data_IF_851448084003
#
_entry.id   IF_851448084003
#
_cell.length_a   1.000
_cell.length_b   1.000
_cell.length_c   1.000
_cell.angle_alpha   90.00
_cell.angle_beta   90.00
_cell.angle_gamma   90.00
#
_symmetry.space_group_name_H-M   'P 1'
#
loop_
_entity.id
_entity.type
_entity.pdbx_description
1 polymer ?
#
# COMPACT_ATOMS: atom_id res chain seq x y z
N UNK A 1 0.04 -23.09 -29.97
CA UNK A 1 0.71 -23.69 -29.09
C UNK A 1 0.17 -24.97 -28.91
N UNK A 2 0.58 -26.13 -29.96
CA UNK A 2 -0.71 -27.20 -29.68
C UNK A 2 0.73 -28.53 -29.69
N UNK A 3 2.37 -28.01 -29.42
CA UNK A 3 3.08 -29.31 -29.67
C UNK A 3 4.16 -29.11 -28.86
N UNK A 4 4.17 -28.52 -27.26
CA UNK A 4 5.00 -29.08 -26.62
C UNK A 4 4.93 -30.06 -25.10
N UNK A 5 5.00 -31.24 -25.11
CA UNK A 5 5.07 -31.95 -24.02
C UNK A 5 5.00 -31.98 -22.69
N UNK A 6 6.12 -30.78 -22.75
CA UNK A 6 7.04 -30.19 -21.59
C UNK A 6 6.66 -28.90 -21.00
N UNK A 7 5.38 -29.12 -20.15
CA UNK A 7 4.84 -28.17 -19.25
C UNK A 7 5.82 -26.92 -19.05
N UNK A 8 6.98 -27.10 -18.42
CA UNK A 8 8.03 -25.94 -18.28
C UNK A 8 8.28 -24.96 -19.46
N UNK A 9 8.44 -25.97 -20.94
CA UNK A 9 8.74 -25.01 -21.67
C UNK A 9 7.56 -24.32 -22.20
N UNK A 10 5.87 -25.31 -21.94
CA UNK A 10 4.95 -24.03 -22.29
C UNK A 10 4.35 -23.22 -21.46
N UNK A 11 4.91 -23.15 -19.94
CA UNK A 11 5.18 -22.11 -19.07
C UNK A 11 6.07 -21.19 -19.38
N UNK A 12 7.10 -21.36 -19.50
CA UNK A 12 8.19 -20.63 -19.70
C UNK A 12 7.94 -19.83 -21.01
N UNK A 13 7.11 -20.49 -22.28
CA UNK A 13 6.50 -19.73 -23.37
C UNK A 13 5.61 -18.46 -23.24
N UNK A 14 4.97 -19.18 -22.17
CA UNK A 14 3.73 -18.26 -21.83
C UNK A 14 3.78 -16.98 -20.94
N UNK A 15 5.23 -16.99 -20.07
CA UNK A 15 5.65 -16.08 -19.15
C UNK A 15 6.47 -14.77 -20.59
N UNK A 16 7.03 -15.77 -21.34
CA UNK A 16 7.67 -14.59 -22.62
C UNK A 16 5.95 -13.91 -23.36
N UNK A 17 5.09 -14.55 -23.34
CA UNK A 17 4.50 -13.75 -23.91
C UNK A 17 3.60 -12.99 -23.74
N UNK A 18 3.31 -12.92 -22.16
CA UNK A 18 2.64 -12.70 -21.33
C UNK A 18 2.40 -11.08 -21.30
N UNK A 19 3.17 -10.43 -21.81
CA UNK A 19 2.99 -8.71 -21.74
C UNK A 19 2.01 -8.26 -22.96
N UNK A 20 1.12 -7.27 -22.60
CA UNK A 20 0.61 -6.88 -22.84
C UNK A 20 1.13 -5.16 -23.68
N UNK A 21 0.97 -5.59 -24.94
CA UNK A 21 1.57 -4.37 -25.69
C UNK A 21 0.89 -3.81 -26.98
N UNK A 22 0.59 -2.91 -27.55
CA UNK A 22 -0.23 -2.53 -28.47
C UNK A 22 0.39 -3.05 -29.96
N UNK A 23 0.16 -3.55 -31.30
CA UNK A 23 1.20 -3.56 -32.07
C UNK A 23 1.13 -1.86 -33.07
N UNK A 24 0.80 -0.67 -32.64
CA UNK A 24 0.41 0.26 -32.89
C UNK A 24 1.78 1.43 -32.03
N UNK A 25 2.64 1.60 -32.56
CA UNK A 25 3.88 2.39 -31.90
C UNK A 25 3.21 3.40 -30.86
N UNK A 26 2.15 4.33 -31.61
CA UNK A 26 1.79 5.59 -31.31
C UNK A 26 0.72 5.19 -29.95
N UNK A 27 0.03 4.39 -30.18
CA UNK A 27 -0.59 4.15 -29.07
C UNK A 27 0.77 3.89 -27.60
N UNK A 28 1.90 2.96 -27.77
CA UNK A 28 2.37 2.77 -26.93
C UNK A 28 3.12 3.78 -26.09
N UNK A 29 3.44 4.83 -27.10
CA UNK A 29 4.17 6.46 -26.86
C UNK A 29 2.54 6.61 -26.29
N UNK A 30 2.18 7.15 -26.48
CA UNK A 30 0.76 7.68 -25.55
C UNK A 30 0.31 6.59 -24.64
N UNK A 31 0.30 5.72 -24.39
CA UNK A 31 0.50 5.23 -22.87
C UNK A 31 1.62 5.49 -22.18
N UNK A 32 2.91 5.50 -22.75
CA UNK A 32 4.03 5.88 -21.53
C UNK A 32 3.81 7.40 -21.10
N UNK A 33 3.43 8.03 -21.87
CA UNK A 33 3.07 9.80 -21.65
C UNK A 33 1.86 9.84 -21.26
N UNK A 34 0.92 9.22 -21.24
CA UNK A 34 -0.13 9.32 -20.29
C UNK A 34 0.36 8.84 -18.58
N UNK A 35 0.94 7.92 -19.01
CA UNK A 35 1.28 7.33 -17.27
C UNK A 35 2.24 8.32 -16.27
N UNK A 36 3.07 8.82 -17.36
CA UNK A 36 4.13 9.73 -16.64
C UNK A 36 3.48 11.12 -15.84
N UNK A 37 2.08 11.34 -16.67
CA UNK A 37 1.67 12.83 -16.49
C UNK A 37 0.61 12.41 -15.28
N UNK A 38 0.03 11.24 -15.11
CA UNK A 38 -0.73 10.60 -13.83
C UNK A 38 0.31 10.54 -12.74
N UNK A 39 1.56 10.10 -12.93
CA UNK A 39 2.78 10.29 -12.06
C UNK A 39 3.13 11.71 -11.66
N UNK A 40 3.12 12.68 -12.22
CA UNK A 40 3.65 14.07 -12.00
C UNK A 40 2.72 14.48 -11.70
N UNK A 41 1.63 14.28 -11.99
CA UNK A 41 0.15 15.31 -11.33
C UNK A 41 0.53 14.79 -9.84
N UNK A 42 0.11 13.63 -9.66
CA UNK A 42 0.68 12.85 -8.34
C UNK A 42 2.03 13.33 -7.39
N UNK A 43 3.00 13.56 -7.72
CA UNK A 43 4.28 13.47 -6.52
C UNK A 43 4.02 15.40 -7.06
N UNK A 44 3.53 16.20 -7.83
CA UNK A 44 3.58 17.47 -7.69
C UNK A 44 2.18 18.43 -7.54
N UNK A 45 1.19 17.84 -7.06
CA UNK A 45 0.26 18.18 -6.97
C UNK A 45 0.39 19.07 -5.55
N UNK A 46 0.05 20.21 -5.13
CA UNK A 46 -0.04 20.94 -3.87
C UNK A 46 -1.57 21.63 -3.59
N UNK A 47 -1.91 21.55 -2.36
CA UNK A 47 -2.91 22.11 -1.88
C UNK A 47 -2.14 23.45 -1.09
N UNK A 48 -3.36 24.42 -1.36
CA UNK A 48 -2.80 25.81 -0.76
C UNK A 48 -4.05 26.06 0.68
N UNK A 49 -3.94 26.85 1.62
CA UNK A 49 -4.53 27.56 2.57
C UNK A 49 -5.79 28.39 2.02
N UNK A 50 -6.55 28.43 2.62
CA UNK A 50 -7.74 28.81 2.67
C UNK A 50 -7.03 30.64 3.30
N UNK A 51 -6.66 30.94 3.73
CA UNK A 51 -6.21 32.17 4.42
C UNK A 51 -4.96 32.67 3.45
N UNK A 52 -4.32 32.19 2.98
CA UNK A 52 -2.59 32.14 2.26
C UNK A 52 -2.39 31.54 1.56
N UNK A 53 -2.88 31.79 -0.01
CA UNK A 53 -2.90 31.16 -0.96
C UNK A 53 -1.42 30.61 -1.14
N UNK A 54 -0.13 31.39 -0.97
CA UNK A 54 1.33 31.28 -1.02
C UNK A 54 1.38 30.09 -0.15
N UNK A 55 0.91 29.54 0.88
CA UNK A 55 1.50 28.45 1.61
C UNK A 55 0.94 27.33 0.85
N UNK A 56 1.32 26.60 0.30
CA UNK A 56 1.05 25.39 0.08
C UNK A 56 2.04 23.74 0.18
N UNK A 57 0.92 22.94 0.30
CA UNK A 57 1.78 21.68 0.63
C UNK A 57 1.65 20.75 -0.65
N UNK A 58 2.59 20.21 -0.38
CA UNK A 58 2.34 18.45 -1.37
C UNK A 58 1.73 17.16 -0.44
N UNK A 59 1.60 16.17 -1.12
CA UNK A 59 0.94 15.30 -0.35
C UNK A 59 1.75 14.29 0.53
N UNK A 60 2.85 14.56 0.12
CA UNK A 60 3.94 14.17 0.88
C UNK A 60 5.56 14.90 1.02
N UNK A 61 5.97 15.27 2.18
CA UNK A 61 6.01 15.16 3.23
C UNK A 61 4.30 15.27 3.97
N UNK A 62 4.16 16.71 3.44
CA UNK A 62 2.59 17.40 4.69
C UNK A 62 1.93 16.67 4.49
N UNK A 63 1.03 16.78 3.81
CA UNK A 63 -0.26 16.20 4.10
C UNK A 63 -0.69 15.30 4.70
N UNK A 64 0.46 14.00 4.43
CA UNK A 64 0.53 12.57 4.79
C UNK A 64 0.76 12.85 6.35
N UNK A 65 1.68 13.83 7.17
CA UNK A 65 2.18 13.75 8.33
C UNK A 65 0.86 14.97 8.75
N UNK A 66 0.40 15.34 8.25
CA UNK A 66 -1.04 16.73 8.87
C UNK A 66 -1.81 15.54 8.99
N UNK A 67 -2.52 14.34 8.26
CA UNK A 67 -3.55 13.42 8.25
C UNK A 67 -3.05 12.20 9.38
N UNK A 68 -1.99 12.10 9.79
CA UNK A 68 -1.44 11.08 10.88
C UNK A 68 -1.38 11.85 12.04
N UNK A 69 -1.08 12.83 12.26
CA UNK A 69 -0.84 13.57 13.89
C UNK A 69 -2.30 14.69 14.00
N UNK A 70 -2.80 14.99 13.03
CA UNK A 70 -3.96 16.32 13.24
C UNK A 70 -4.95 15.93 13.88
N UNK A 71 -5.66 16.45 14.96
CA UNK A 71 -7.24 15.96 15.31
C UNK A 71 -8.25 16.96 15.33
N UNK A 72 -7.70 18.05 14.95
CA UNK A 72 -8.92 19.06 14.66
C UNK A 72 -9.67 18.72 13.31
N UNK A 73 -11.17 18.25 13.29
CA UNK A 73 -12.19 17.80 12.13
C UNK A 73 -12.20 18.29 10.75
N UNK A 74 -11.64 19.91 10.72
CA UNK A 74 -12.23 20.78 9.78
C UNK A 74 -10.76 21.02 9.18
N UNK A 75 -9.67 20.66 10.08
CA UNK A 75 -8.55 20.36 9.30
C UNK A 75 -8.15 19.56 8.40
N UNK A 76 -8.28 18.07 8.97
CA UNK A 76 -8.57 17.08 8.23
C UNK A 76 -9.29 17.70 7.31
N UNK A 77 -10.27 17.48 7.52
CA UNK A 77 -11.68 17.48 6.06
C UNK A 77 -11.01 18.49 5.07
N UNK A 78 -10.04 19.53 5.10
CA UNK A 78 -9.55 20.81 3.89
C UNK A 78 -8.39 20.06 3.29
N UNK A 79 -7.52 19.06 4.31
CA UNK A 79 -6.30 18.19 4.01
C UNK A 79 -6.76 17.35 3.02
N UNK A 80 -7.89 16.49 3.27
CA UNK A 80 -8.34 15.54 2.36
C UNK A 80 -9.25 16.26 1.51
N UNK A 81 -10.42 17.02 1.53
CA UNK A 81 -11.00 17.36 0.34
C UNK A 81 -9.97 18.24 -0.88
N UNK A 82 -8.97 18.91 0.26
CA UNK A 82 -8.15 19.73 -1.04
C UNK A 82 -7.40 18.84 -1.91
N UNK A 83 -6.71 18.08 -1.01
CA UNK A 83 -5.97 17.26 -2.34
C UNK A 83 -6.53 16.38 -2.91
N UNK A 84 -8.00 15.57 -2.84
CA UNK A 84 -8.84 15.05 -3.51
C UNK A 84 -9.51 16.35 -4.57
N UNK A 85 -9.70 17.63 -4.35
CA UNK A 85 -9.81 18.13 -5.84
C UNK A 85 -8.88 18.77 -6.28
N UNK A 86 -7.97 19.08 -5.53
CA UNK A 86 -6.48 19.34 -6.65
C UNK A 86 -5.88 18.55 -7.23
N UNK A 87 -5.77 17.26 -6.86
CA UNK A 87 -5.25 16.45 -7.70
C UNK A 87 -6.32 15.49 -8.38
N UNK A 88 -7.31 14.83 -7.99
CA UNK A 88 -8.26 14.34 -8.36
C UNK A 88 -9.29 14.75 -9.75
N UNK A 89 -9.30 16.00 -10.45
CA UNK A 89 -9.72 16.82 -10.76
C UNK A 89 -8.24 16.91 -12.55
N UNK A 90 -7.73 16.92 -11.86
CA UNK A 90 -6.33 16.94 -12.63
C UNK A 90 -6.12 14.98 -13.44
N UNK A 91 -6.54 14.19 -12.38
CA UNK A 91 -6.27 13.02 -12.75
C UNK A 91 -7.34 12.56 -13.96
N UNK A 92 -8.95 12.82 -14.10
CA UNK A 92 -9.47 12.61 -14.40
C UNK A 92 -9.32 12.57 -16.05
N UNK A 93 -9.05 13.61 -16.50
CA UNK A 93 -9.20 13.75 -18.18
C UNK A 93 -7.78 12.76 -18.69
N UNK A 94 -6.71 12.55 -17.73
CA UNK A 94 -5.78 11.59 -18.02
C UNK A 94 -5.94 10.39 -18.24
N UNK A 95 -6.34 9.78 -16.62
CA UNK A 95 -6.81 8.44 -16.43
C UNK A 95 -7.68 7.29 -17.05
N UNK A 96 -8.55 8.36 -17.56
CA UNK A 96 -9.62 7.22 -18.67
C UNK A 96 -9.41 7.31 -20.01
N UNK A 97 -8.64 7.79 -20.63
CA UNK A 97 -7.93 7.78 -21.80
C UNK A 97 -6.82 6.45 -21.60
N UNK A 98 -5.61 6.75 -20.02
CA UNK A 98 -5.11 6.04 -20.32
C UNK A 98 -5.60 4.09 -19.90
N UNK A 99 -6.87 4.40 -19.36
CA UNK A 99 -7.14 3.11 -19.28
C UNK A 99 -8.20 2.45 -20.63
N UNK A 100 -8.85 3.22 -21.71
CA UNK A 100 -8.64 3.10 -22.84
C UNK A 100 -7.53 2.48 -23.66
N UNK A 101 -6.28 2.68 -23.41
CA UNK A 101 -5.46 2.52 -24.17
C UNK A 101 -4.82 1.29 -23.73
N UNK A 102 -4.73 0.75 -21.82
CA UNK A 102 -4.48 -0.83 -21.55
C UNK A 102 -5.82 -1.53 -22.01
N UNK A 103 -6.99 -1.39 -21.78
CA UNK A 103 -7.93 -2.36 -22.24
C UNK A 103 -8.00 -2.31 -23.96
N UNK A 104 -7.71 -1.73 -24.83
CA UNK A 104 -6.85 -1.58 -26.22
C UNK A 104 -6.01 -2.73 -26.27
N UNK A 105 -4.62 -2.54 -25.58
CA UNK A 105 -3.75 -3.63 -25.54
C UNK A 105 -4.13 -4.90 -25.14
N UNK A 106 -5.39 -5.25 -23.67
CA UNK A 106 -5.16 -6.49 -23.36
C UNK A 106 -6.16 -7.04 -24.52
N UNK A 107 -6.89 -6.22 -25.20
CA UNK A 107 -8.21 -7.05 -26.40
C UNK A 107 -7.14 -7.55 -27.48
N UNK A 108 -6.11 -6.50 -27.79
CA UNK A 108 -4.91 -7.43 -28.62
C UNK A 108 -4.61 -8.11 -28.60
N UNK A 109 -4.34 -8.76 -27.29
CA UNK A 109 -3.65 -9.62 -26.50
C UNK A 109 -4.23 -10.74 -25.86
N UNK A 110 -5.44 -11.01 -26.91
CA UNK A 110 -6.59 -12.01 -26.69
C UNK A 110 -7.21 -12.00 -25.53
N UNK A 111 -7.16 -10.70 -24.18
CA UNK A 111 -7.79 -10.85 -23.34
C UNK A 111 -9.65 -10.22 -23.71
N UNK A 112 -10.12 -10.46 -22.77
CA UNK A 112 -11.55 -9.28 -22.72
C UNK A 112 -11.28 -7.99 -22.78
N UNK A 113 -10.58 -7.72 -21.48
CA UNK A 113 -10.51 -6.54 -20.66
C UNK A 113 -9.44 -6.72 -19.88
N UNK A 114 -8.79 -5.46 -19.78
CA UNK A 114 -7.59 -5.27 -18.57
C UNK A 114 -8.20 -6.38 -17.27
N UNK A 115 -9.12 -6.55 -16.85
CA UNK A 115 -9.43 -6.99 -15.43
C UNK A 115 -8.83 -8.69 -15.84
N UNK A 116 -9.09 -9.07 -16.44
CA UNK A 116 -9.11 -10.86 -17.13
C UNK A 116 -7.42 -10.90 -17.39
N UNK A 117 -7.01 -9.66 -17.96
CA UNK A 117 -4.80 -9.66 -18.13
C UNK A 117 -4.77 -9.93 -16.75
N UNK A 118 -5.01 -8.98 -15.42
CA UNK A 118 -4.33 -8.64 -14.25
C UNK A 118 -4.78 -10.11 -13.42
N UNK A 119 -6.02 -10.53 -13.96
CA UNK A 119 -6.50 -11.75 -13.07
C UNK A 119 -5.12 -13.39 -13.56
N UNK A 120 -5.14 -13.12 -14.62
CA UNK A 120 -4.13 -13.95 -15.52
C UNK A 120 -3.00 -14.20 -14.53
N UNK A 121 -2.28 -13.26 -13.63
CA UNK A 121 -1.23 -13.54 -12.73
C UNK A 121 -1.18 -14.17 -11.41
N UNK A 122 -2.55 -14.69 -11.38
CA UNK A 122 -2.99 -15.89 -10.29
C UNK A 122 -2.86 -17.22 -11.12
N UNK A 123 -3.04 -17.41 -12.30
CA UNK A 123 -3.00 -18.57 -12.72
C UNK A 123 -4.15 -19.64 -12.65
N UNK A 124 -5.36 -19.15 -11.88
CA UNK A 124 -6.82 -19.90 -11.78
C UNK A 124 -7.57 -20.57 -12.90
N UNK A 125 -7.05 -19.68 -13.73
CA UNK A 125 -7.40 -20.34 -15.25
C UNK A 125 -8.93 -19.31 -15.50
N UNK A 126 -9.77 -19.40 -14.32
CA UNK A 126 -11.27 -19.04 -14.26
C UNK A 126 -11.24 -17.64 -13.26
N UNK A 127 -11.91 -16.96 -14.12
CA UNK A 127 -11.78 -15.15 -13.64
C UNK A 127 -12.79 -15.62 -12.15
N UNK A 128 -13.65 -16.22 -12.81
CA UNK A 128 -15.02 -16.13 -11.75
C UNK A 128 -15.02 -16.88 -10.78
N UNK A 129 -14.39 -17.80 -10.69
CA UNK A 129 -13.64 -18.75 -9.66
C UNK A 129 -12.51 -17.69 -8.46
N UNK A 130 -11.65 -17.47 -9.93
CA UNK A 130 -10.91 -16.14 -8.52
C UNK A 130 -11.93 -15.13 -8.21
N UNK A 131 -12.67 -14.57 -8.53
CA UNK A 131 -13.59 -13.59 -7.71
C UNK A 131 -14.13 -14.12 -6.70
N UNK A 132 -14.88 -15.18 -6.79
CA UNK A 132 -15.60 -15.88 -6.09
C UNK A 132 -14.66 -16.37 -5.07
N UNK A 133 -13.46 -16.65 -4.68
CA UNK A 133 -12.62 -17.33 -3.44
C UNK A 133 -12.32 -16.04 -2.90
N UNK A 134 -12.12 -13.94 -3.50
CA UNK A 134 -11.87 -13.34 -3.24
C UNK A 134 -12.92 -12.48 -2.60
N UNK A 135 -14.47 -12.29 -2.95
CA UNK A 135 -15.20 -12.48 -2.44
C UNK A 135 -15.85 -13.35 -0.86
N UNK A 136 -15.28 -14.46 -0.78
CA UNK A 136 -15.58 -15.18 -0.01
C UNK A 136 -14.61 -15.24 1.00
N UNK A 137 -13.15 -14.70 1.03
CA UNK A 137 -12.00 -14.39 2.06
C UNK A 137 -12.67 -13.00 2.72
N UNK A 138 -13.00 -12.69 2.12
CA UNK A 138 -13.58 -11.07 2.40
C UNK A 138 -14.99 -11.28 3.55
N UNK A 139 -16.05 -12.37 2.99
CA UNK A 139 -16.79 -12.61 3.99
C UNK A 139 -16.67 -13.33 5.00
N UNK A 140 -15.49 -13.75 5.01
CA UNK A 140 -15.28 -14.71 5.95
C UNK A 140 -14.24 -13.90 6.80
N UNK A 141 -13.78 -12.78 6.58
CA UNK A 141 -13.09 -11.80 8.12
C UNK A 141 -13.94 -10.64 8.01
N UNK A 142 -15.46 -10.20 7.35
CA UNK A 142 -15.98 -9.40 7.70
C UNK A 142 -16.33 -9.17 8.97
N UNK A 143 -16.92 -10.42 10.14
CA UNK A 143 -17.45 -10.40 11.18
C UNK A 143 -16.39 -9.64 12.18
N UNK A 144 -15.02 -9.98 12.39
CA UNK A 144 -13.98 -9.27 12.74
C UNK A 144 -13.81 -7.83 12.56
N UNK A 145 -13.72 -7.29 11.25
CA UNK A 145 -13.90 -5.98 10.57
C UNK A 145 -14.90 -5.04 10.89
N UNK A 146 -16.13 -5.60 11.15
CA UNK A 146 -17.11 -4.83 11.88
C UNK A 146 -17.23 -4.56 13.13
N UNK A 147 -16.53 -5.50 13.60
CA UNK A 147 -16.21 -5.26 15.70
C UNK A 147 -15.38 -4.30 15.76
N UNK A 148 -14.24 -4.04 14.76
CA UNK A 148 -13.33 -3.53 14.60
C UNK A 148 -13.72 -2.02 14.17
N UNK A 149 -14.72 -1.80 13.14
CA UNK A 149 -14.70 -1.08 12.56
C UNK A 149 -15.79 -0.06 13.63
N UNK A 150 -17.09 -0.52 14.19
CA UNK A 150 -17.84 -0.72 15.45
C UNK A 150 -16.86 0.15 16.48
N UNK A 151 -16.03 -0.77 16.97
CA UNK A 151 -15.67 0.18 18.63
C UNK A 151 -14.69 1.28 18.32
N UNK A 152 -14.07 1.31 16.85
CA UNK A 152 -13.30 2.57 16.49
C UNK A 152 -14.25 4.07 15.80
N UNK A 153 -15.76 3.52 15.81
CA UNK A 153 -16.21 4.60 15.14
C UNK A 153 -17.28 4.77 16.56
N UNK A 154 -17.12 3.98 17.75
CA UNK A 154 -17.51 4.71 19.06
C UNK A 154 -16.67 5.70 19.22
N UNK A 155 -15.29 5.34 19.42
CA UNK A 155 -14.08 6.03 20.36
C UNK A 155 -14.51 7.25 19.54
N UNK A 156 -14.25 7.50 18.22
CA UNK A 156 -14.19 8.63 17.10
C UNK A 156 -15.80 9.69 17.45
N UNK A 157 -16.63 8.83 17.97
CA UNK A 157 -18.05 9.87 17.38
C UNK A 157 -18.01 10.30 19.13
N UNK A 158 -16.94 9.88 20.35
CA UNK A 158 -16.84 10.47 21.30
C UNK A 158 -15.89 11.60 21.60
N UNK A 159 -14.44 11.67 20.43
CA UNK A 159 -13.70 12.54 20.38
C UNK A 159 -15.12 13.71 19.33
N UNK A 160 -15.36 13.38 18.10
CA UNK A 160 -16.15 14.33 17.39
C UNK A 160 -17.26 14.24 17.34
N UNK A 161 -17.60 14.68 18.36
CA UNK A 161 -19.28 15.04 18.93
C UNK A 161 -20.18 15.50 17.88
N UNK A 162 -21.18 14.97 17.61
CA UNK A 162 -22.31 15.68 16.43
C UNK A 162 -21.60 16.30 15.52
N UNK A 163 -20.29 15.93 15.15
CA UNK A 163 -19.58 15.68 13.58
C UNK A 163 -19.75 14.62 12.37
N UNK A 164 -20.53 13.77 12.80
CA UNK A 164 -20.64 12.66 11.72
C UNK A 164 -21.63 11.85 12.33
N UNK A 165 -22.90 10.79 11.64
CA UNK A 165 -24.19 10.12 12.52
C UNK A 165 -23.14 8.89 12.82
N UNK A 166 -23.22 8.58 14.31
CA UNK A 166 -22.42 7.58 15.02
C UNK A 166 -22.70 6.15 14.53
N UNK A 167 -24.21 6.09 14.42
CA UNK A 167 -24.27 4.37 13.93
C UNK A 167 -24.68 4.69 12.25
N UNK A 168 -23.61 5.50 11.26
CA UNK A 168 -23.73 5.61 10.11
C UNK A 168 -22.41 5.36 9.79
N UNK A 169 -21.43 5.51 8.32
CA UNK A 169 -20.23 5.43 8.01
C UNK A 169 -19.26 6.22 8.71
N UNK A 170 -18.36 6.10 9.15
CA UNK A 170 -17.05 6.64 8.99
C UNK A 170 -16.79 7.83 8.71
N UNK A 171 -16.43 8.93 8.62
CA UNK A 171 -15.68 9.75 7.72
C UNK A 171 -14.01 9.72 7.17
N UNK A 172 -14.28 9.39 5.69
CA UNK A 172 -12.85 9.06 4.99
C UNK A 172 -11.60 9.95 5.93
N UNK A 173 -11.69 10.95 6.08
CA UNK A 173 -10.93 12.15 6.45
C UNK A 173 -10.70 11.73 8.17
N UNK A 174 -11.19 11.18 8.87
CA UNK A 174 -10.78 11.11 10.43
C UNK A 174 -10.22 10.20 10.76
N UNK A 175 -9.34 9.49 9.94
CA UNK A 175 -9.21 8.22 10.37
C UNK A 175 -7.34 7.87 9.88
N UNK A 176 -6.83 9.01 10.25
CA UNK A 176 -4.96 8.93 10.40
C UNK A 176 -4.47 8.92 8.57
N UNK A 177 -4.86 8.72 7.88
CA UNK A 177 -4.36 8.17 6.23
C UNK A 177 -5.43 9.07 5.57
N UNK A 178 -4.84 9.44 4.58
CA UNK A 178 -5.29 10.36 3.09
C UNK A 178 -6.47 9.87 2.68
N UNK A 179 -6.35 8.26 2.39
CA UNK A 179 -7.49 7.72 1.88
C UNK A 179 -8.48 6.35 2.71
N UNK A 180 -8.10 6.59 4.19
CA UNK A 180 -8.32 6.04 5.40
C UNK A 180 -8.10 4.36 4.40
N UNK A 181 -7.08 4.02 4.15
CA UNK A 181 -6.96 2.79 4.02
C UNK A 181 -6.08 2.02 5.20
N UNK A 182 -5.40 2.69 5.85
CA UNK A 182 -5.09 2.24 7.43
C UNK A 182 -5.34 2.97 8.39
N UNK A 183 -5.53 2.62 9.50
CA UNK A 183 -5.79 3.45 10.36
C UNK A 183 -5.02 3.51 11.78
N UNK A 184 -4.07 2.67 11.95
CA UNK A 184 -3.02 2.62 13.08
C UNK A 184 -2.38 3.93 13.46
N UNK A 185 -2.21 5.25 12.50
CA UNK A 185 -2.40 6.08 12.98
C UNK A 185 -3.10 6.67 13.51
N UNK A 186 -4.15 6.32 14.12
CA UNK A 186 -5.28 7.06 15.19
C UNK A 186 -5.39 6.37 16.09
N UNK A 187 -4.29 5.04 16.59
CA UNK A 187 -4.08 4.18 17.56
C UNK A 187 -4.22 5.09 18.94
N UNK A 188 -3.42 6.17 19.34
CA UNK A 188 -4.07 7.19 20.62
C UNK A 188 -4.99 7.39 20.49
N UNK A 189 -5.71 7.70 19.70
CA UNK A 189 -7.21 8.47 20.05
C UNK A 189 -8.16 6.96 20.22
N UNK A 190 -7.97 5.61 20.00
CA UNK A 190 -8.46 4.75 19.97
C UNK A 190 -8.16 3.84 20.63
N UNK A 191 -6.77 3.66 21.60
CA UNK A 191 -6.37 2.76 21.73
C UNK A 191 -7.34 1.42 22.56
N UNK A 192 -7.20 0.57 23.45
CA UNK A 192 -8.50 -0.33 24.09
C UNK A 192 -8.12 0.34 26.33
N UNK A 193 -6.68 -0.13 26.03
CA UNK A 193 -6.11 -0.15 27.13
C UNK A 193 -4.78 0.92 27.18
N UNK A 194 -5.30 2.20 27.44
CA UNK A 194 -4.27 3.45 27.91
C UNK A 194 -3.30 3.50 28.73
N UNK A 195 -3.99 2.32 30.33
CA UNK A 195 -2.73 2.01 31.02
C UNK A 195 -1.95 1.35 30.45
N UNK A 196 -1.81 0.09 29.56
CA UNK A 196 -1.33 -0.71 28.98
C UNK A 196 -0.21 -0.05 27.57
N UNK A 197 0.44 1.33 27.87
CA UNK A 197 0.71 1.79 26.29
C UNK A 197 2.01 0.55 25.80
N UNK A 198 1.58 0.82 24.28
CA UNK A 198 2.92 0.05 23.27
C UNK A 198 4.33 0.51 23.28
N UNK A 199 5.21 -0.26 23.48
CA UNK A 199 6.10 0.52 23.36
C UNK A 199 6.89 1.24 22.34
N UNK A 200 6.96 2.78 22.23
CA UNK A 200 7.97 3.93 21.48
C UNK A 200 9.23 3.19 20.75
N UNK A 201 9.20 2.80 19.61
CA UNK A 201 10.21 1.74 18.89
C UNK A 201 10.89 3.17 18.84
N UNK A 202 10.55 4.35 18.35
CA UNK A 202 10.91 5.74 17.80
C UNK A 202 12.07 5.98 18.95
N UNK A 203 11.43 6.36 19.74
CA UNK A 203 12.13 7.14 21.06
C UNK A 203 13.43 5.77 21.57
N UNK A 204 13.08 4.60 21.50
CA UNK A 204 13.99 3.35 21.91
C UNK A 204 15.45 3.74 20.66
N UNK A 205 15.19 3.73 19.83
CA UNK A 205 15.91 4.17 18.84
C UNK A 205 16.86 5.46 18.71
N UNK A 206 16.32 6.41 18.89
CA UNK A 206 16.69 7.73 19.36
C UNK A 206 17.79 7.74 20.64
N UNK A 207 17.12 7.16 21.54
CA UNK A 207 17.97 6.93 22.91
C UNK A 207 19.04 6.49 23.00
N UNK A 208 19.03 5.45 22.20
CA UNK A 208 20.16 4.43 21.86
C UNK A 208 21.26 4.68 20.81
N UNK A 209 20.52 5.87 20.13
CA UNK A 209 21.47 6.89 19.35
C UNK A 209 21.36 6.01 17.78
N UNK A 210 20.51 5.08 17.20
CA UNK A 210 20.85 4.37 16.45
C UNK A 210 21.01 5.34 15.29
N UNK A 211 22.25 4.43 13.98
CA UNK A 211 22.25 5.31 12.92
C UNK A 211 21.76 4.48 11.80
N UNK A 212 21.08 5.22 10.72
CA UNK A 212 20.60 4.47 9.73
C UNK A 212 21.10 3.21 9.33
N UNK A 213 22.64 2.80 9.07
CA UNK A 213 23.02 1.83 8.87
C UNK A 213 23.26 0.79 9.93
N UNK A 214 23.22 0.86 11.44
CA UNK A 214 22.97 -0.20 12.47
C UNK A 214 21.65 -0.40 11.90
N UNK A 215 20.59 0.09 11.68
CA UNK A 215 19.06 -0.44 11.39
C UNK A 215 19.28 -1.46 10.30
N UNK A 216 20.09 -1.15 9.07
CA UNK A 216 20.14 -2.34 8.17
C UNK A 216 20.70 -3.35 8.81
N UNK A 217 22.06 -3.52 9.56
CA UNK A 217 22.43 -4.63 10.02
C UNK A 217 21.76 -5.30 10.94
N UNK A 218 21.34 -4.54 11.42
CA UNK A 218 19.92 -4.85 12.29
C UNK A 218 18.59 -6.33 11.47
N UNK A 219 18.90 -5.77 10.54
CA UNK A 219 17.67 -6.30 9.63
C UNK A 219 18.44 -7.60 8.94
N UNK A 220 19.48 -7.32 8.68
CA UNK A 220 20.66 -8.34 8.12
C UNK A 220 20.90 -9.39 8.98
N UNK A 221 21.16 -9.18 10.27
CA UNK A 221 21.82 -9.92 11.51
C UNK A 221 20.08 -11.01 11.87
N UNK A 222 19.44 -10.16 12.08
CA UNK A 222 17.60 -11.26 11.72
C UNK A 222 17.98 -12.23 10.47
N UNK A 223 17.98 -11.60 9.33
CA UNK A 223 17.90 -13.00 7.87
C UNK A 223 19.38 -13.88 8.20
N UNK A 224 20.03 -13.12 8.40
CA UNK A 224 20.97 -14.42 8.92
C UNK A 224 21.24 -15.23 9.74
N UNK A 225 20.72 -15.10 11.18
CA UNK A 225 20.23 -15.42 12.31
C UNK A 225 19.41 -16.79 11.69
N UNK A 226 18.42 -16.85 11.20
CA UNK A 226 17.62 -17.87 10.95
C UNK A 226 18.24 -18.78 9.36
N UNK A 227 19.17 -18.71 8.80
CA UNK A 227 19.83 -19.22 8.13
C UNK A 227 19.71 -18.57 6.53
N UNK A 228 19.13 -17.44 6.47
CA UNK A 228 19.09 -16.79 4.80
C UNK A 228 20.46 -16.27 4.21
N UNK A 229 19.99 -15.49 3.62
CA UNK A 229 21.62 -14.74 3.65
C UNK A 229 22.31 -13.25 3.46
N UNK A 230 22.99 -13.02 3.93
CA UNK A 230 23.87 -12.02 3.97
C UNK A 230 23.50 -10.46 2.59
N UNK A 231 23.51 -9.81 3.21
CA UNK A 231 23.48 -8.97 2.04
C UNK A 231 24.74 -8.39 1.18
N UNK A 232 24.44 -8.48 -0.17
CA UNK A 232 25.50 -8.63 -1.06
C UNK A 232 26.40 -7.46 -0.80
N UNK A 233 27.93 -7.20 -1.08
CA UNK A 233 28.39 -6.28 -1.39
C UNK A 233 28.18 -5.17 -1.72
N UNK A 234 27.62 -5.25 -3.13
CA UNK A 234 26.93 -4.47 -4.21
C UNK A 234 25.55 -3.58 -3.66
N UNK A 235 25.06 -4.57 -2.87
CA UNK A 235 23.83 -3.80 -1.82
C UNK A 235 23.94 -2.81 -1.30
N UNK A 236 24.74 -2.82 -0.08
CA UNK A 236 25.69 -1.55 0.50
C UNK A 236 26.44 -0.56 -0.07
N UNK A 237 26.81 -0.85 -1.41
CA UNK A 237 27.66 0.41 -1.70
C UNK A 237 26.66 0.85 -2.99
N UNK A 238 25.66 0.40 -3.09
CA UNK A 238 24.77 0.80 -4.33
C UNK A 238 23.31 1.14 -4.06
N UNK A 239 22.86 0.79 -2.97
CA UNK A 239 21.81 1.53 -2.17
C UNK A 239 21.50 3.06 -1.82
N UNK A 240 20.71 3.51 -1.91
CA UNK A 240 20.53 4.75 -1.28
C UNK A 240 19.47 4.45 0.21
N UNK A 241 20.32 4.16 1.24
CA UNK A 241 19.59 4.23 2.47
C UNK A 241 18.69 5.53 2.85
N UNK A 242 19.93 6.98 2.42
CA UNK A 242 19.08 8.11 3.31
C UNK A 242 18.48 9.18 1.57
N UNK A 243 17.50 10.00 2.29
CA UNK A 243 17.89 10.81 0.85
C UNK A 243 18.62 11.81 0.60
N UNK A 244 19.21 12.14 -0.31
CA UNK A 244 20.70 12.54 -1.13
C UNK A 244 20.26 14.55 -0.55
N UNK A 245 21.26 14.78 -0.25
CA UNK A 245 21.20 16.53 -0.25
C UNK A 245 21.27 16.90 -1.45
N UNK A 246 21.70 16.74 -2.83
CA UNK A 246 22.19 17.21 -3.51
C UNK A 246 21.13 17.01 -4.86
N UNK A 247 19.93 16.32 -4.54
CA UNK A 247 19.04 16.20 -5.33
C UNK A 247 17.45 15.73 -4.88
N UNK A 248 16.54 16.07 -5.65
CA UNK A 248 15.06 15.65 -5.11
C UNK A 248 15.04 13.99 -5.72
N UNK A 249 14.54 13.47 -5.09
CA UNK A 249 13.82 11.69 -5.31
C UNK A 249 12.69 11.46 -4.86
N UNK A 250 12.14 10.45 -5.64
CA UNK A 250 10.61 9.66 -5.12
C UNK A 250 11.14 8.37 -3.57
N UNK A 251 11.07 9.24 -2.32
CA UNK A 251 11.12 8.63 -1.55
C UNK A 251 10.47 7.40 -0.85
N UNK A 252 9.41 6.82 -1.94
CA UNK A 252 8.58 5.76 -1.29
C UNK A 252 9.07 4.53 -1.39
N UNK A 253 9.50 3.37 -0.10
CA UNK A 253 10.36 2.65 -0.29
C UNK A 253 9.93 1.77 -1.49
N UNK A 254 11.25 0.93 -2.03
CA UNK A 254 11.58 -0.14 -2.88
C UNK A 254 12.68 -1.05 -2.90
N UNK A 255 12.40 -1.83 -3.11
CA UNK A 255 13.32 -2.79 -3.01
C UNK A 255 14.02 -3.30 -5.23
N UNK A 256 14.53 -3.95 -5.50
CA UNK A 256 15.52 -3.62 -7.00
C UNK A 256 16.17 -5.33 -6.66
N UNK A 257 15.38 -5.72 -7.67
CA UNK A 257 16.68 -6.64 -8.28
C UNK A 257 17.33 -6.02 -9.64
N UNK A 258 18.53 -6.07 -9.80
CA UNK A 258 19.08 -5.22 -11.01
C UNK A 258 19.27 -6.50 -11.98
N UNK A 259 19.18 -7.67 -11.85
CA UNK A 259 19.15 -8.63 -12.96
C UNK A 259 20.07 -9.27 -13.36
N UNK A 260 21.40 -8.32 -12.69
CA UNK A 260 22.71 -8.67 -12.87
C UNK A 260 23.94 -8.99 -12.10
N UNK A 261 24.61 -9.66 -12.26
CA UNK A 261 25.14 -10.25 -11.02
C UNK A 261 24.96 -9.92 -9.65
N UNK A 262 24.33 -10.56 -9.44
CA UNK A 262 23.95 -9.90 -7.76
C UNK A 262 23.91 -9.10 -6.98
N UNK A 263 23.63 -8.04 -7.86
CA UNK A 263 23.15 -6.56 -7.59
C UNK A 263 21.76 -6.35 -7.43
N UNK A 264 21.69 -6.54 -5.85
CA UNK A 264 20.26 -6.41 -5.25
C UNK A 264 19.97 -4.63 -4.39
N UNK A 265 19.08 -3.70 -4.72
CA UNK A 265 19.37 -2.51 -4.00
C UNK A 265 18.11 -1.90 -3.43
N UNK A 266 18.17 -1.43 -2.41
CA UNK A 266 17.24 -0.48 -1.94
C UNK A 266 16.67 0.96 -2.20
N UNK A 267 16.08 1.56 -2.26
CA UNK A 267 16.09 3.04 -2.38
C UNK A 267 15.05 3.44 -1.32
N UNK A 268 15.06 3.56 -0.63
CA UNK A 268 14.78 4.23 0.91
C UNK A 268 15.44 5.65 1.88
N UNK A 269 14.18 6.62 1.66
CA UNK A 269 14.71 8.02 2.62
C UNK A 269 14.61 7.97 3.88
N UNK A 270 15.13 6.50 4.65
CA UNK A 270 15.36 5.96 5.64
C UNK A 270 15.38 7.40 6.64
N UNK A 271 14.11 7.64 7.78
CA UNK A 271 14.60 8.17 9.31
C UNK A 271 14.42 7.11 10.36
N UNK A 272 15.02 7.72 11.40
CA UNK A 272 14.83 6.74 12.40
C UNK A 272 13.76 7.19 13.17
N UNK A 273 13.02 6.31 13.21
CA UNK A 273 11.74 5.90 13.56
C UNK A 273 10.89 4.56 13.72
N UNK A 274 9.96 4.57 14.12
CA UNK A 274 8.88 2.62 14.36
C UNK A 274 8.58 2.75 12.56
N UNK A 275 8.12 3.51 11.25
CA UNK A 275 7.73 2.91 10.78
C UNK A 275 8.57 2.93 9.38
N UNK A 276 10.08 3.01 9.63
CA UNK A 276 11.34 2.88 9.08
C UNK A 276 11.70 1.83 9.42
N UNK A 277 11.70 1.39 11.05
CA UNK A 277 11.70 0.00 11.43
C UNK A 277 11.40 -0.94 10.90
N UNK A 278 10.13 -0.94 10.58
CA UNK A 278 9.22 -1.65 9.89
C UNK A 278 9.41 -1.89 8.29
N UNK A 279 9.71 -0.66 7.99
CA UNK A 279 10.08 -0.54 6.45
C UNK A 279 11.19 -1.34 6.10
N UNK A 280 12.27 -0.64 6.78
CA UNK A 280 13.74 -1.91 6.42
C UNK A 280 13.95 -3.37 6.46
N UNK A 281 12.82 -4.17 7.69
CA UNK A 281 12.72 -5.46 7.45
C UNK A 281 11.66 -5.57 5.99
N UNK A 282 10.86 -4.81 6.03
CA UNK A 282 9.94 -5.69 4.55
C UNK A 282 10.81 -5.66 3.14
N UNK A 283 11.50 -4.77 3.33
CA UNK A 283 12.05 -4.14 2.03
C UNK A 283 13.03 -5.04 2.05
N UNK A 284 14.22 -5.52 3.13
CA UNK A 284 15.15 -6.43 2.85
C UNK A 284 14.26 -7.68 2.76
N UNK A 285 13.62 -8.30 2.99
CA UNK A 285 12.68 -9.26 2.50
C UNK A 285 12.12 -9.44 1.20
N UNK A 286 11.92 -8.57 0.57
CA UNK A 286 12.30 -8.53 -0.66
C UNK A 286 13.62 -8.61 -1.23
N UNK A 287 14.24 -8.05 -0.72
CA UNK A 287 15.91 -8.90 -0.88
C UNK A 287 16.36 -10.50 -0.89
N UNK A 288 15.96 -10.59 0.17
CA UNK A 288 15.72 -12.09 0.44
C UNK A 288 15.19 -12.81 -1.13
N UNK A 289 14.08 -12.65 -1.06
CA UNK A 289 13.58 -13.62 -1.92
C UNK A 289 14.28 -13.03 -3.46
N UNK A 290 14.41 -12.17 -3.78
CA UNK A 290 15.37 -12.05 -5.13
C UNK A 290 16.66 -12.79 -5.15
N UNK A 291 17.25 -12.59 -3.55
CA UNK A 291 18.31 -13.77 -4.04
C UNK A 291 18.20 -15.02 -3.82
N UNK A 292 17.29 -16.00 -3.38
CA UNK A 292 16.42 -17.22 -3.06
C UNK A 292 16.00 -18.00 -4.24
N UNK A 293 15.50 -17.12 -5.83
CA UNK A 293 15.36 -17.39 -7.17
C UNK A 293 16.36 -17.23 -7.51
N UNK A 294 17.22 -16.06 -7.34
CA UNK A 294 18.15 -15.55 -8.45
C UNK A 294 19.09 -16.93 -8.30
N UNK A 295 19.21 -17.58 -7.90
CA UNK A 295 20.14 -18.67 -7.11
C UNK A 295 19.91 -20.05 -8.11
N UNK A 296 18.83 -20.08 -8.51
CA UNK A 296 17.96 -21.32 -8.75
C UNK A 296 17.39 -21.53 -10.08
N UNK A 297 16.43 -20.37 -10.12
CA UNK A 297 15.64 -19.85 -11.77
C UNK A 297 16.24 -19.24 -12.87
N UNK A 298 15.65 -20.46 -13.76
CA UNK A 298 15.99 -19.68 -15.08
C UNK A 298 15.44 -17.58 -15.10
N UNK A 299 15.70 -17.18 -15.97
CA UNK A 299 15.57 -15.65 -15.76
C UNK A 299 13.94 -15.34 -15.70
N UNK A 300 13.28 -16.08 -16.54
CA UNK A 300 11.69 -16.09 -16.92
C UNK A 300 11.02 -16.36 -15.81
N UNK A 301 11.62 -17.14 -14.73
CA UNK A 301 11.00 -17.27 -13.43
C UNK A 301 11.57 -16.71 -12.52
N UNK A 302 12.15 -15.84 -12.67
CA UNK A 302 12.54 -14.78 -11.04
C UNK A 302 11.98 -13.42 -10.71
N UNK A 303 10.53 -14.37 -10.69
CA UNK A 303 9.60 -13.36 -9.92
C UNK A 303 9.03 -14.57 -8.50
N UNK A 304 7.85 -14.05 -8.02
CA UNK A 304 6.81 -14.51 -7.15
C UNK A 304 6.40 -15.23 -7.60
N UNK A 305 5.41 -16.35 -7.25
CA UNK A 305 4.88 -17.47 -7.46
C UNK A 305 3.40 -16.41 -8.43
N UNK A 306 3.04 -15.63 -7.53
CA UNK A 306 2.27 -14.58 -7.86
C UNK A 306 2.47 -13.24 -7.38
N UNK A 307 1.56 -12.26 -7.76
CA UNK A 307 2.20 -10.69 -7.15
C UNK A 307 1.83 -10.79 -5.98
N UNK A 308 0.75 -11.67 -5.16
CA UNK A 308 0.89 -11.89 -3.60
C UNK A 308 2.07 -11.96 -2.53
N UNK A 309 2.58 -13.49 -3.60
CA UNK A 309 3.82 -13.84 -2.63
C UNK A 309 5.15 -12.48 -2.51
N UNK A 310 5.14 -11.53 -2.98
CA UNK A 310 6.63 -10.73 -2.58
C UNK A 310 5.84 -9.83 -1.57
N UNK A 311 4.87 -9.45 -1.37
CA UNK A 311 4.48 -8.85 -0.78
C UNK A 311 4.14 -9.13 0.58
N UNK A 312 3.74 -10.61 0.79
CA UNK A 312 3.44 -10.95 1.56
C UNK A 312 4.81 -11.40 2.73
N UNK A 313 5.77 -12.08 1.79
CA UNK A 313 7.07 -12.59 2.98
C UNK A 313 7.71 -10.78 3.49
N UNK A 314 7.76 -9.69 2.99
CA UNK A 314 7.63 -8.91 3.29
C UNK A 314 7.21 -8.34 4.21
N UNK A 315 5.83 -7.91 4.67
CA UNK A 315 4.89 -8.42 5.34
C UNK A 315 5.19 -9.04 6.85
N UNK A 316 5.29 -9.86 6.23
CA UNK A 316 5.56 -11.42 7.26
C UNK A 316 6.69 -10.63 8.27
N UNK A 317 8.02 -10.51 7.36
CA UNK A 317 9.02 -10.14 8.14
C UNK A 317 8.81 -9.21 8.94
N UNK A 318 8.30 -7.61 8.20
CA UNK A 318 7.81 -6.58 8.72
C UNK A 318 7.10 -6.87 10.23
N UNK A 319 6.29 -7.06 9.97
CA UNK A 319 5.36 -7.86 11.26
C UNK A 319 6.13 -8.48 12.42
N UNK A 320 7.11 -9.45 12.01
CA UNK A 320 7.58 -10.18 12.95
C UNK A 320 8.44 -9.04 14.00
N UNK A 321 9.23 -8.33 13.01
CA UNK A 321 10.28 -6.99 13.45
C UNK A 321 9.62 -6.41 14.71
N UNK A 322 8.57 -6.20 14.89
CA UNK A 322 7.62 -5.32 15.62
C UNK A 322 7.11 -6.18 16.68
N UNK A 323 6.98 -7.28 16.77
CA UNK A 323 6.66 -8.32 17.54
C UNK A 323 7.14 -8.30 19.16
N UNK A 324 6.20 -8.30 20.04
CA UNK A 324 6.48 -8.06 21.37
C UNK A 324 8.03 -8.85 21.51
N UNK A 325 8.25 -10.54 21.23
CA UNK A 325 8.97 -11.17 21.48
C UNK A 325 10.82 -11.30 20.87
N UNK A 326 10.50 -10.47 19.55
CA UNK A 326 11.32 -9.43 18.62
C UNK A 326 12.40 -8.51 19.66
N UNK A 327 11.28 -7.37 20.09
CA UNK A 327 11.83 -6.02 20.64
C UNK A 327 12.24 -6.89 22.07
N UNK A 328 11.95 -7.78 22.45
CA UNK A 328 12.45 -8.53 24.11
C UNK A 328 13.49 -9.00 23.60
N UNK A 329 14.16 -9.94 22.66
CA UNK A 329 15.15 -10.04 22.37
C UNK A 329 16.21 -9.03 21.89
N UNK A 330 15.93 -7.90 21.55
CA UNK A 330 16.73 -6.65 21.25
C UNK A 330 17.35 -5.85 22.38
N UNK A 331 16.34 -6.11 23.34
CA UNK A 331 16.47 -5.37 24.91
C UNK A 331 15.84 -4.17 24.53
N UNK A 332 15.06 -3.59 23.85
CA UNK A 332 14.03 -2.82 23.40
C UNK A 332 12.66 -2.53 24.34
N UNK A 333 12.35 -3.87 24.40
CA UNK A 333 10.68 -3.99 25.27
C UNK A 333 10.96 -5.04 26.34
N UNK A 334 11.24 -4.79 27.79
CA UNK A 334 11.00 -6.09 28.61
C UNK A 334 9.88 -6.64 28.77
N UNK A 335 10.19 -7.89 29.31
CA UNK A 335 9.11 -8.86 29.38
C UNK A 335 8.34 -9.13 29.80
N UNK A 336 8.31 -8.24 31.48
CA UNK A 336 7.62 -7.85 32.35
C UNK A 336 6.35 -6.99 31.98
N UNK A 337 6.78 -6.25 31.24
CA UNK A 337 5.87 -5.49 30.88
C UNK A 337 4.47 -6.07 29.62
N UNK A 338 5.17 -7.24 28.88
CA UNK A 338 4.25 -7.29 28.45
C UNK A 338 2.97 -8.25 29.29
N UNK A 339 2.14 -8.35 29.62
CA UNK A 339 0.87 -8.66 30.20
C UNK A 339 -0.31 -8.86 29.23
N UNK A 340 -1.61 -8.94 29.38
CA UNK A 340 -3.07 -9.51 28.94
C UNK A 340 -3.15 -7.94 27.98
N UNK A 341 -3.35 -6.85 28.63
CA UNK A 341 -3.71 -5.44 28.02
C UNK A 341 -2.72 -5.01 26.98
N UNK A 342 -1.55 -5.62 27.24
CA UNK A 342 -0.39 -5.01 26.55
C UNK A 342 -0.74 -5.71 25.23
N UNK A 343 -0.62 -7.20 24.85
CA UNK A 343 -0.86 -7.75 24.02
C UNK A 343 -2.26 -7.64 23.00
N UNK A 344 -3.23 -7.46 24.13
CA UNK A 344 -4.88 -6.73 23.32
C UNK A 344 -4.68 -5.11 22.61
N UNK A 345 -4.00 -4.48 23.19
CA UNK A 345 -3.34 -3.15 22.22
C UNK A 345 -2.02 -3.17 21.29
N UNK A 346 -1.35 -4.37 21.49
CA UNK A 346 -0.57 -4.86 19.84
C UNK A 346 -1.49 -5.46 19.33
N UNK A 347 -2.23 -6.47 19.16
CA UNK A 347 -3.28 -6.78 18.18
C UNK A 347 -3.96 -6.07 17.94
N UNK A 348 -4.84 -5.04 18.54
CA UNK A 348 -5.15 -3.96 17.68
C UNK A 348 -4.81 -2.73 17.12
N UNK A 349 -3.44 -2.67 17.65
CA UNK A 349 -2.85 -2.08 16.32
C UNK A 349 -2.63 -2.75 14.81
N UNK A 350 -2.06 -3.67 15.26
CA UNK A 350 -2.27 -4.98 13.44
C UNK A 350 -3.33 -4.75 12.99
N UNK A 351 -4.52 -5.16 13.81
CA UNK A 351 -5.93 -5.00 13.36
C UNK A 351 -6.21 -4.01 12.71
N UNK A 352 -6.20 -2.40 13.33
CA UNK A 352 -6.04 -1.04 12.60
C UNK A 352 -5.46 -0.97 11.38
N UNK A 353 -4.22 -1.90 10.97
CA UNK A 353 -3.04 -1.54 9.92
C UNK A 353 -3.91 -2.97 9.26
N UNK A 354 -3.73 -3.88 9.40
CA UNK A 354 -4.41 -5.34 8.56
C UNK A 354 -5.58 -5.53 8.34
N UNK A 355 -6.40 -5.99 8.88
CA UNK A 355 -7.90 -5.52 8.99
C UNK A 355 -8.24 -4.83 8.44
N UNK A 356 -8.18 -3.63 8.24
CA UNK A 356 -8.57 -2.24 8.27
C UNK A 356 -8.65 -2.05 6.56
N UNK A 357 -7.50 -2.36 6.38
CA UNK A 357 -7.16 -2.52 4.56
C UNK A 357 -7.58 -3.12 4.13
N UNK A 358 -8.29 -4.79 4.28
CA UNK A 358 -8.63 -5.63 3.48
C UNK A 358 -10.17 -5.10 2.76
N UNK A 359 -11.19 -4.43 3.45
CA UNK A 359 -12.13 -4.16 2.41
C UNK A 359 -11.63 -2.54 1.84
N UNK A 360 -10.64 -1.74 2.06
CA UNK A 360 -9.91 -1.24 1.34
C UNK A 360 -9.67 -1.89 0.03
N UNK A 361 -8.63 -2.47 0.33
CA UNK A 361 -8.15 -3.04 -1.24
C UNK A 361 -8.82 -3.78 -2.15
N UNK A 362 -9.89 -5.11 -1.60
CA UNK A 362 -11.28 -5.47 -1.71
C UNK A 362 -11.81 -4.48 -3.14
N UNK A 363 -12.51 -2.86 -2.49
CA UNK A 363 -13.02 -2.50 -3.07
C UNK A 363 -12.22 -1.54 -4.05
N UNK A 364 -10.93 -0.95 -3.82
CA UNK A 364 -10.15 -0.31 -4.80
C UNK A 364 -9.90 -0.90 -6.10
N UNK A 365 -9.71 -2.95 -6.16
CA UNK A 365 -9.20 -3.88 -7.25
C UNK A 365 -10.72 -3.73 -7.84
N UNK A 366 -11.96 -4.72 -6.78
CA UNK A 366 -13.65 -4.13 -7.78
C UNK A 366 -13.30 -3.45 -8.78
N UNK A 367 -14.07 -1.99 -7.88
CA UNK A 367 -13.97 -0.67 -8.66
C UNK A 367 -13.25 -0.57 -9.61
N UNK A 368 -11.78 -1.23 -10.26
CA UNK A 368 -11.08 -1.01 -11.23
C UNK A 368 -11.49 -2.09 -12.20
N UNK A 369 -12.11 -3.13 -11.97
CA UNK A 369 -12.68 -4.26 -12.78
C UNK A 369 -13.97 -3.73 -13.52
N UNK A 370 -14.67 -3.14 -12.54
CA UNK A 370 -15.93 -2.38 -12.72
C UNK A 370 -15.52 -1.41 -14.43
N UNK A 371 -14.58 -0.51 -13.68
CA UNK A 371 -14.62 0.34 -14.80
C UNK A 371 -13.84 -0.44 -16.36
N UNK A 372 -12.83 -1.45 -16.04
CA UNK A 372 -12.19 -2.03 -16.98
C UNK A 372 -12.98 -2.51 -17.90
N UNK A 373 -14.30 -3.18 -17.65
CA UNK A 373 -15.45 -4.10 -17.92
C UNK A 373 -16.36 -2.98 -18.41
N UNK A 374 -16.07 -1.58 -18.48
CA UNK A 374 -17.20 -0.63 -19.05
C UNK A 374 -19.10 -0.65 -18.17
N UNK A 375 -18.54 -1.02 -16.97
CA UNK A 375 -19.49 -1.75 -16.01
C UNK A 375 -20.05 -0.31 -15.35
N UNK A 376 -19.19 1.15 -15.51
CA UNK A 376 -19.40 2.01 -14.46
C UNK A 376 -19.69 3.41 -15.60
N UNK A 377 -21.32 3.63 -15.82
CA UNK A 377 -21.48 5.22 -16.41
C UNK A 377 -19.87 6.26 -15.87
N UNK A 378 -19.42 6.07 -16.85
CA UNK A 378 -17.89 7.28 -16.83
C UNK A 378 -18.31 8.83 -16.68
N UNK A 379 -19.77 8.85 -16.97
CA UNK A 379 -19.58 10.30 -17.25
C UNK A 379 -20.73 11.00 -16.16
N UNK A 380 -21.10 9.47 -15.51
CA UNK A 380 -22.38 9.77 -14.25
C UNK A 380 -22.13 9.34 -13.11
N UNK A 381 -21.12 7.83 -12.52
CA UNK A 381 -21.19 7.29 -11.68
C UNK A 381 -19.59 7.10 -11.09
N UNK A 382 -18.63 7.47 -12.17
CA UNK A 382 -17.25 7.29 -11.61
C UNK A 382 -16.96 7.78 -9.67
N UNK A 383 -17.13 8.97 -9.31
CA UNK A 383 -17.49 8.87 -8.30
C UNK A 383 -18.82 8.42 -7.54
N UNK A 384 -20.10 8.02 -7.32
CA UNK A 384 -20.74 7.71 -6.90
C UNK A 384 -20.94 6.23 -6.82
N UNK A 385 -20.40 5.75 -8.06
CA UNK A 385 -20.09 4.16 -7.85
C UNK A 385 -18.84 3.86 -6.61
N UNK A 386 -17.70 4.37 -6.51
CA UNK A 386 -16.69 4.54 -5.29
C UNK A 386 -17.10 4.43 -4.43
N UNK A 387 -17.97 5.92 -4.04
CA UNK A 387 -18.61 6.10 -2.67
C UNK A 387 -19.86 4.59 -2.28
N UNK A 388 -20.25 4.12 -3.17
CA UNK A 388 -21.12 3.49 -2.67
C UNK A 388 -20.45 1.81 -2.48
N UNK A 389 -19.31 1.67 -3.21
CA UNK A 389 -18.68 0.57 -2.61
C UNK A 389 -17.49 0.50 -1.49
N UNK A 390 -16.87 1.92 -1.12
CA UNK A 390 -16.78 2.10 0.81
C UNK A 390 -17.27 2.10 1.66
N UNK A 391 -18.58 2.51 1.17
CA UNK A 391 -19.68 2.75 2.63
C UNK A 391 -20.30 0.92 2.37
N UNK A 392 -20.42 -0.06 0.90
CA UNK A 392 -21.11 -1.18 1.48
C UNK A 392 -20.31 -1.97 1.83
N UNK A 393 -19.01 -1.90 1.83
CA UNK A 393 -17.70 -2.98 2.24
C UNK A 393 -16.65 -2.72 3.57
N UNK A 394 -16.42 -0.88 3.63
CA UNK A 394 -16.10 -0.56 4.34
C UNK A 394 -16.31 0.36 5.46
N UNK A 395 -17.63 0.86 5.03
CA UNK A 395 -18.46 1.51 6.17
C UNK A 395 -17.47 3.17 6.12
N UNK A 396 -17.44 3.43 5.26
CA UNK A 396 -16.28 4.55 4.65
C UNK A 396 -17.46 5.23 4.38
N UNK A 397 -17.54 7.04 4.56
CA UNK A 397 -18.08 7.35 3.83
C UNK A 397 -17.08 8.80 3.27
N UNK A 398 -17.46 9.53 2.37
CA UNK A 398 -16.44 10.95 1.94
C UNK A 398 -16.45 11.48 2.92
N UNK A 399 -15.39 12.20 3.24
CA UNK A 399 -15.63 13.65 4.00
C UNK A 399 -16.15 14.82 3.81
N UNK A 400 -16.23 15.12 2.23
CA UNK A 400 -17.73 15.78 1.66
C UNK A 400 -18.16 15.44 0.57
N UNK A 401 -19.64 15.95 0.29
CA UNK A 401 -20.10 15.59 -0.92
C UNK A 401 -19.00 15.49 -2.21
N UNK A 402 -18.82 14.44 -2.64
CA UNK A 402 -18.53 14.36 -4.32
C UNK A 402 -19.66 14.07 -5.04
N UNK A 403 -19.15 15.08 -6.57
CA UNK A 403 -19.76 14.52 -7.46
C UNK A 403 -19.48 14.26 -8.90
N UNK A 404 -20.06 14.10 -9.79
CA UNK A 404 -19.60 13.24 -10.97
C UNK A 404 -19.43 13.91 -12.15
N UNK A 405 -19.91 15.23 -11.88
CA UNK A 405 -19.85 16.71 -12.66
C UNK A 405 -19.10 17.96 -12.34
N UNK A 406 -18.60 17.94 -11.29
CA UNK A 406 -17.22 19.44 -11.42
C UNK A 406 -16.52 19.07 -11.86
N UNK A 407 -16.39 20.38 -12.54
CA UNK A 407 -15.34 20.09 -13.90
C UNK A 407 -14.27 21.21 -13.94
#
# INVERSE_FOLDING_TARGET
MKYSENDDLKRTFGRLASSITSNNDDDVKRTSKLQSQLEDIYSTTKVCELNDKKKCYTLAPYLERLMQIEKDYDRLLWAWKGWHDECGNKIRPVYLPYIDLLNKHAKENGYQDLAQYWIEDYEMGNVTEFESIIDQLLKDIMPLYEQLHAYVRGRLCSQYENRFDCDGPIPAHILGNMWAQTWHDRLDDVIPYPDAPLINITKVLIEKKFSIHQLYTMGESFFTSIGLYPMTPKFWTRSMFKKPIDRDTVCHASAFDMEYHDDYRVKICTKINDNYFYTVYHEMGHIEYYMAYSKKQPFVYRSGANSGFHEAIGDTIGMFAISPAHLIKLGFLDEENVNSNYEINYLFRLALQKIAFLPFSYVMDKYRFLLFRNEIDRKHELNSKWWALRIEYGGIMAGAPRNDKKR
#
